data_IF_275991984212
#
_entry.id   IF_275991984212
#
_cell.length_a   1.000
_cell.length_b   1.000
_cell.length_c   1.000
_cell.angle_alpha   90.00
_cell.angle_beta   90.00
_cell.angle_gamma   90.00
#
_symmetry.space_group_name_H-M   'P 1'
#
loop_
_entity.id
_entity.type
_entity.pdbx_description
1 polymer ?
#
# COMPACT_ATOMS: atom_id res chain seq x y z
N UNK A 1 -9.62 22.48 -2.39
CA UNK A 1 -8.25 21.78 -3.04
C UNK A 1 -7.79 20.87 -1.37
N UNK A 2 -8.21 19.83 -1.22
CA UNK A 2 -7.76 19.15 -0.10
C UNK A 2 -6.41 18.80 0.24
N UNK A 3 -5.63 19.54 1.24
CA UNK A 3 -4.07 19.42 2.11
C UNK A 3 -4.34 18.12 1.76
N UNK A 4 -4.06 17.27 1.49
CA UNK A 4 -3.25 16.07 1.85
C UNK A 4 -2.11 16.30 3.56
N UNK A 5 -2.15 16.16 4.64
CA UNK A 5 -1.16 16.64 5.39
C UNK A 5 -0.95 15.11 6.21
N UNK A 6 0.20 14.97 5.72
CA UNK A 6 0.65 13.84 7.02
C UNK A 6 2.20 14.78 8.07
N UNK A 7 2.15 14.75 8.95
CA UNK A 7 2.92 15.58 9.72
C UNK A 7 4.03 14.24 10.46
N UNK A 8 5.26 14.83 10.20
CA UNK A 8 6.47 13.65 11.01
C UNK A 8 7.21 14.81 12.20
N UNK A 9 7.43 14.35 13.23
CA UNK A 9 8.40 15.17 14.01
C UNK A 9 9.43 13.99 14.50
N UNK A 10 10.68 15.24 14.16
CA UNK A 10 11.41 14.23 14.76
C UNK A 10 12.48 14.29 15.99
N UNK A 11 13.14 13.93 16.81
CA UNK A 11 13.78 13.63 17.77
C UNK A 11 13.66 15.18 18.72
N UNK A 12 13.67 16.48 18.09
CA UNK A 12 13.87 17.56 18.99
C UNK A 12 12.54 18.18 18.46
N UNK A 13 11.66 17.07 18.29
CA UNK A 13 9.66 17.82 18.36
C UNK A 13 10.10 18.45 16.94
N UNK A 14 10.80 19.11 15.97
CA UNK A 14 10.78 20.04 14.78
C UNK A 14 10.02 19.20 13.87
N UNK A 15 8.95 19.82 13.16
CA UNK A 15 7.44 19.01 12.95
C UNK A 15 8.20 19.46 10.87
N UNK A 16 7.58 18.44 10.45
CA UNK A 16 7.49 18.30 9.15
C UNK A 16 6.89 17.95 8.36
N UNK A 17 6.02 18.75 7.48
CA UNK A 17 4.43 18.61 6.71
C UNK A 17 4.49 17.92 5.41
N UNK A 18 4.19 16.97 5.17
CA UNK A 18 3.99 16.19 4.16
C UNK A 18 2.76 15.76 3.42
N UNK A 19 2.40 16.22 1.86
CA UNK A 19 1.12 16.42 1.02
C UNK A 19 0.83 15.30 0.07
N UNK A 20 2.73 14.86 -0.44
CA UNK A 20 2.66 13.93 -1.21
C UNK A 20 3.48 12.50 -0.73
N UNK A 21 3.38 11.08 -2.33
CA UNK A 21 4.32 10.55 -1.57
C UNK A 21 5.56 10.79 -1.75
N UNK A 22 6.46 10.27 -0.92
CA UNK A 22 8.23 10.99 -0.82
C UNK A 22 8.89 9.36 -0.82
N UNK A 23 9.49 8.96 -2.34
CA UNK A 23 10.20 7.55 -1.91
C UNK A 23 11.79 7.63 -0.82
N UNK A 24 12.58 8.79 -0.51
CA UNK A 24 13.19 9.31 0.51
C UNK A 24 13.18 10.25 1.31
N UNK A 25 13.00 10.34 2.09
CA UNK A 25 12.82 10.88 3.50
C UNK A 25 14.50 11.83 3.54
N UNK A 26 15.45 11.21 3.25
CA UNK A 26 16.90 11.31 3.87
C UNK A 26 17.17 10.73 4.96
N UNK A 27 18.19 11.60 5.46
CA UNK A 27 19.04 10.60 7.15
C UNK A 27 18.19 11.29 8.01
N UNK A 28 16.93 12.39 8.11
CA UNK A 28 16.16 12.80 9.22
C UNK A 28 15.45 11.46 9.99
N UNK A 29 15.65 11.62 11.58
CA UNK A 29 15.38 10.33 12.05
C UNK A 29 13.61 10.79 12.66
N UNK A 30 12.43 10.69 12.54
CA UNK A 30 11.32 10.44 13.00
C UNK A 30 10.92 9.97 14.27
N UNK A 31 10.20 10.49 15.12
CA UNK A 31 10.08 9.58 16.60
C UNK A 31 8.32 9.24 16.46
N UNK A 32 7.88 10.43 16.04
CA UNK A 32 6.12 10.31 15.64
C UNK A 32 5.84 11.03 14.74
N UNK A 33 4.87 10.90 14.23
CA UNK A 33 3.81 11.23 13.02
C UNK A 33 2.55 11.59 13.59
N UNK A 34 1.97 12.21 12.33
CA UNK A 34 0.26 12.40 12.95
C UNK A 34 -0.65 12.53 11.83
N UNK A 35 -1.29 11.74 11.11
CA UNK A 35 -2.01 12.32 10.15
C UNK A 35 -3.45 13.25 9.62
N UNK A 36 -3.49 14.11 9.58
CA UNK A 36 -4.17 15.02 9.92
C UNK A 36 -5.58 15.02 8.74
N UNK A 37 -4.73 14.34 7.46
CA UNK A 37 -6.11 14.14 6.48
C UNK A 37 -5.29 12.99 5.41
N UNK A 38 -6.06 12.39 4.67
CA UNK A 38 -5.82 11.02 3.57
C UNK A 38 -5.72 10.18 4.42
N UNK A 39 -5.07 9.02 3.86
CA UNK A 39 -4.35 7.65 4.06
C UNK A 39 -3.43 7.39 3.36
N UNK A 40 -2.34 7.09 4.32
CA UNK A 40 -0.98 7.06 4.26
C UNK A 40 -0.12 5.45 4.98
N UNK A 41 0.63 5.36 4.12
CA UNK A 41 1.72 3.96 4.99
C UNK A 41 2.92 4.80 4.71
N UNK A 42 3.64 4.36 5.89
CA UNK A 42 4.88 4.98 6.43
C UNK A 42 5.81 3.75 6.26
N UNK A 43 6.87 4.17 5.90
CA UNK A 43 7.98 2.70 5.58
C UNK A 43 9.05 2.91 5.82
N UNK A 44 9.54 1.57 6.70
CA UNK A 44 10.89 1.19 7.44
C UNK A 44 11.94 2.21 6.35
N UNK A 45 11.94 1.72 5.48
CA UNK A 45 13.37 1.52 4.13
C UNK A 45 12.89 2.75 3.52
N UNK A 46 13.87 2.73 2.50
CA UNK A 46 13.67 3.98 1.43
C UNK A 46 13.18 2.98 0.16
N UNK A 47 12.59 4.11 -0.85
CA UNK A 47 11.41 3.36 -1.94
C UNK A 47 11.08 2.28 -1.61
N UNK A 48 9.65 2.67 -0.36
CA UNK A 48 8.93 1.95 -0.14
C UNK A 48 8.93 0.80 0.13
N UNK A 49 10.04 0.03 0.91
CA UNK A 49 10.63 -1.04 1.38
C UNK A 49 10.99 -2.24 0.42
N UNK A 50 10.88 -1.41 -1.10
CA UNK A 50 11.88 -2.51 -2.18
C UNK A 50 12.38 -2.93 -1.58
N UNK A 51 13.65 -2.91 -1.43
CA UNK A 51 14.65 -3.62 -1.00
C UNK A 51 14.79 -4.66 -0.66
N UNK A 52 13.56 -4.89 0.59
CA UNK A 52 13.36 -6.19 1.72
C UNK A 52 11.78 -6.80 0.93
N UNK A 53 11.69 -5.99 -0.61
CA UNK A 53 10.34 -7.05 -0.61
C UNK A 53 9.50 -6.93 0.00
N UNK A 54 9.11 -5.83 0.60
CA UNK A 54 8.22 -4.71 1.69
C UNK A 54 7.96 -5.31 3.19
N UNK A 55 9.07 -6.40 3.13
CA UNK A 55 9.20 -6.70 5.02
C UNK A 55 8.18 -7.39 5.12
N UNK A 56 8.03 -6.72 6.57
CA UNK A 56 6.91 -7.55 7.58
C UNK A 56 6.22 -6.24 8.00
N UNK A 57 4.90 -6.66 8.91
CA UNK A 57 4.05 -5.89 9.65
C UNK A 57 5.14 -4.28 10.59
N UNK A 58 5.91 -4.95 10.97
CA UNK A 58 6.86 -4.51 11.78
C UNK A 58 7.67 -3.22 11.05
N UNK A 59 8.02 -3.15 9.59
CA UNK A 59 8.44 -2.25 9.12
C UNK A 59 7.48 -1.29 8.34
N UNK A 60 6.29 -1.29 8.55
CA UNK A 60 4.95 -0.41 7.91
C UNK A 60 4.78 0.22 9.28
N UNK A 61 3.94 1.40 8.84
CA UNK A 61 2.73 1.93 9.57
C UNK A 61 1.62 2.15 8.79
N UNK A 62 0.54 2.24 8.46
CA UNK A 62 -0.96 2.17 8.22
C UNK A 62 -1.73 3.07 9.13
N UNK A 63 -2.10 4.14 8.15
CA UNK A 63 -3.56 5.11 8.62
C UNK A 63 -4.06 5.48 7.60
N UNK A 64 -5.23 4.80 8.02
CA UNK A 64 -6.38 5.02 7.24
C UNK A 64 -7.53 5.92 7.62
N UNK A 65 -7.15 6.98 8.54
CA UNK A 65 -8.01 7.99 9.24
C UNK A 65 -6.88 8.99 9.88
N UNK A 66 -7.50 10.15 10.16
CA UNK A 66 -6.88 11.40 11.26
C UNK A 66 -6.68 10.56 12.24
N UNK A 67 -5.23 10.94 12.92
CA UNK A 67 -4.73 10.53 13.65
C UNK A 67 -4.29 11.98 14.57
N UNK A 68 -4.10 11.14 16.43
CA UNK A 68 -3.26 12.54 17.22
C UNK A 68 -1.64 12.31 16.29
N UNK A 69 -1.00 12.73 17.58
CA UNK A 69 0.40 12.61 17.64
C UNK A 69 0.62 11.22 18.30
N UNK A 70 1.36 10.32 17.39
CA UNK A 70 1.25 9.06 17.73
C UNK A 70 3.20 8.41 17.41
N UNK A 71 3.56 7.47 18.66
CA UNK A 71 4.65 7.54 18.25
C UNK A 71 5.27 6.74 17.10
N UNK A 72 6.63 6.50 16.10
CA UNK A 72 6.80 5.75 15.66
C UNK A 72 7.71 4.55 15.86
N UNK A 73 7.34 3.17 15.44
CA UNK A 73 8.25 2.45 15.53
C UNK A 73 9.46 1.52 15.29
N UNK A 74 9.55 2.88 14.38
CA UNK A 74 10.85 2.81 13.49
C UNK A 74 10.69 4.15 13.16
N UNK A 75 12.37 4.44 12.24
CA UNK A 75 12.50 5.36 11.74
C UNK A 75 12.29 5.63 10.55
N UNK A 76 11.21 6.14 9.94
CA UNK A 76 10.69 5.93 8.91
C UNK A 76 11.38 7.06 7.62
N UNK A 77 11.36 6.25 6.24
CA UNK A 77 12.24 6.42 5.38
C UNK A 77 11.73 6.95 4.08
N UNK A 78 10.95 6.26 4.14
CA UNK A 78 10.00 7.06 2.85
C UNK A 78 7.88 6.95 3.38
N UNK A 79 7.35 7.48 2.61
CA UNK A 79 5.92 7.41 2.84
C UNK A 79 5.08 7.57 1.45
N UNK A 80 4.10 7.21 1.54
CA UNK A 80 2.86 6.82 0.73
C UNK A 80 1.93 7.47 0.87
N UNK A 81 1.34 8.28 -0.07
CA UNK A 81 -0.19 8.56 -0.10
C UNK A 81 -0.72 8.08 -0.89
N UNK A 82 -1.96 7.73 -0.15
CA UNK A 82 -2.74 6.47 -0.94
C UNK A 82 -4.18 6.93 -1.90
N UNK A 83 -4.59 7.00 -3.07
CA UNK A 83 -5.61 7.56 -3.66
C UNK A 83 -6.59 6.95 -3.51
N UNK A 84 -7.51 6.95 -2.32
CA UNK A 84 -8.38 6.58 -1.71
C UNK A 84 -9.74 6.90 -2.72
N UNK A 85 -9.58 6.14 -4.28
CA UNK A 85 -11.22 6.10 -4.81
C UNK A 85 -11.83 5.40 -4.58
N UNK A 86 -13.26 5.91 -4.23
CA UNK A 86 -14.88 4.48 -4.34
C UNK A 86 -14.64 4.02 -5.47
N UNK A 87 -14.69 2.40 -5.25
CA UNK A 87 -14.49 1.88 -6.99
C UNK A 87 -13.25 1.42 -7.06
N UNK A 88 -12.26 1.13 -6.45
CA UNK A 88 -10.92 1.00 -7.24
C UNK A 88 -10.44 0.09 -6.15
N UNK A 89 -9.05 -0.79 -7.10
CA UNK A 89 -8.31 -1.04 -5.75
C UNK A 89 -7.13 -0.75 -5.80
N UNK A 90 -6.43 -0.65 -4.95
CA UNK A 90 -4.75 -0.59 -5.06
C UNK A 90 -3.88 -1.26 -4.69
N UNK A 91 -3.40 -1.87 -6.15
CA UNK A 91 -2.62 -3.27 -5.64
C UNK A 91 -1.01 -2.72 -5.97
N UNK A 92 0.19 -3.43 -4.96
CA UNK A 92 1.52 -3.67 -4.72
C UNK A 92 2.29 -4.69 -5.11
N UNK A 93 3.38 -4.48 -5.64
CA UNK A 93 4.33 -5.43 -6.04
C UNK A 93 4.81 -6.32 -5.20
N UNK A 94 4.72 -5.87 -3.97
CA UNK A 94 5.50 -6.38 -2.53
C UNK A 94 4.05 -6.60 -1.17
N UNK A 95 4.93 -7.86 -0.50
CA UNK A 95 3.68 -7.53 0.85
C UNK A 95 3.94 -6.69 1.22
N UNK A 96 2.96 -6.39 2.38
CA UNK A 96 2.84 -5.13 3.01
C UNK A 96 2.94 -3.89 2.66
N UNK A 97 2.57 -3.92 1.38
CA UNK A 97 2.11 -2.54 0.30
C UNK A 97 3.23 -2.06 0.08
N UNK A 98 4.38 -2.98 0.06
CA UNK A 98 5.71 -2.36 -0.49
C UNK A 98 5.51 -2.31 -1.80
N UNK A 99 6.57 -1.97 -2.49
CA UNK A 99 7.07 -1.30 -4.00
C UNK A 99 6.38 -0.79 -4.70
N UNK A 100 6.54 -0.98 -5.95
CA UNK A 100 5.22 -0.21 -6.98
C UNK A 100 3.80 -0.84 -6.89
N UNK A 101 3.22 -0.31 -6.90
CA UNK A 101 1.65 0.09 -7.21
C UNK A 101 0.42 0.29 -8.34
N UNK A 102 -0.30 -0.09 -8.62
CA UNK A 102 -1.08 0.51 -9.19
C UNK A 102 -2.59 0.48 -9.05
N UNK A 103 -3.52 1.48 -9.56
CA UNK A 103 -4.81 1.45 -9.24
C UNK A 103 -5.12 0.94 -10.43
N UNK A 104 -6.67 0.29 -9.96
CA UNK A 104 -7.48 -0.92 -11.09
C UNK A 104 -9.04 -0.11 -10.64
N UNK A 105 -9.62 0.37 -11.64
CA UNK A 105 -11.07 0.52 -11.51
C UNK A 105 -11.84 -0.10 -12.47
N UNK A 106 -11.65 -1.09 -12.87
CA UNK A 106 -12.45 -1.99 -14.06
C UNK A 106 -11.04 -3.14 -13.82
N UNK A 107 -11.50 -4.26 -14.63
CA UNK A 107 -11.35 -5.62 -15.05
C UNK A 107 -9.90 -5.73 -15.20
N UNK A 108 -8.69 -6.25 -15.12
CA UNK A 108 -7.31 -6.57 -15.36
C UNK A 108 -7.26 -7.48 -15.78
N UNK A 109 -7.12 -8.55 -17.14
CA UNK A 109 -6.90 -9.53 -17.46
C UNK A 109 -5.20 -10.19 -17.61
N UNK A 110 -4.23 -8.90 -17.39
CA UNK A 110 -2.85 -9.81 -17.03
C UNK A 110 -2.25 -8.49 -16.20
N UNK A 111 -2.57 -8.84 -14.71
CA UNK A 111 -1.65 -7.13 -14.23
C UNK A 111 0.04 -7.56 -14.02
N UNK A 112 0.65 -8.96 -14.19
CA UNK A 112 1.71 -8.77 -14.41
C UNK A 112 2.43 -7.76 -15.02
N UNK A 113 1.94 -7.52 -15.90
CA UNK A 113 2.75 -6.01 -16.75
C UNK A 113 2.70 -4.65 -16.78
N UNK A 114 2.42 -4.56 -15.50
CA UNK A 114 2.02 -3.41 -14.86
C UNK A 114 3.01 -3.29 -13.75
N UNK A 115 4.00 -4.61 -13.19
CA UNK A 115 5.04 -4.62 -11.99
C UNK A 115 6.48 -5.09 -12.90
N UNK A 116 7.37 -4.20 -12.22
CA UNK A 116 8.80 -4.38 -12.87
C UNK A 116 9.18 -5.65 -12.86
N UNK A 117 9.20 -6.74 -11.89
CA UNK A 117 9.31 -8.09 -11.67
C UNK A 117 8.07 -9.03 -12.68
N UNK A 118 8.18 -8.95 -13.92
CA UNK A 118 6.95 -9.05 -14.97
C UNK A 118 7.08 -10.95 -14.97
N UNK A 119 5.80 -11.23 -14.05
CA UNK A 119 5.49 -12.97 -14.44
C UNK A 119 5.31 -13.29 -12.56
N UNK A 120 5.88 -12.65 -11.51
CA UNK A 120 5.78 -12.95 -10.34
C UNK A 120 4.18 -12.54 -9.53
N UNK A 121 3.30 -12.02 -10.02
CA UNK A 121 2.14 -11.30 -10.03
C UNK A 121 2.30 -9.74 -8.78
N UNK A 122 0.77 -9.94 -8.13
CA UNK A 122 0.99 -8.85 -6.94
C UNK A 122 1.04 -10.04 -5.82
N UNK A 123 1.24 -8.69 -4.69
CA UNK A 123 1.92 -9.45 -2.93
C UNK A 123 0.97 -8.60 -2.36
N UNK A 124 0.26 -7.59 -2.33
CA UNK A 124 -0.96 -7.03 -1.60
C UNK A 124 -1.63 -6.31 -1.85
N UNK A 125 -2.78 -5.97 -1.52
CA UNK A 125 -3.70 -5.07 -2.17
C UNK A 125 -5.07 -4.15 -0.67
N UNK A 126 -5.46 -3.47 -1.95
CA UNK A 126 -6.26 -2.41 -0.88
C UNK A 126 -7.34 -2.53 -1.51
N UNK A 127 -8.29 -2.98 -1.20
CA UNK A 127 -9.70 -3.07 -2.11
C UNK A 127 -10.48 -1.97 -1.07
N UNK A 128 -11.07 -0.81 -2.18
CA UNK A 128 -11.48 0.61 -1.60
C UNK A 128 -12.71 0.26 -1.40
N UNK A 129 -14.08 1.16 -0.72
CA UNK A 129 -15.50 0.92 -0.22
C UNK A 129 -16.21 0.62 -2.04
N UNK A 130 -17.24 -0.16 -1.99
CA UNK A 130 -18.19 0.04 -2.49
C UNK A 130 -18.01 -0.88 -3.69
N UNK A 131 -16.71 -1.57 -4.46
CA UNK A 131 -16.73 -2.56 -4.80
C UNK A 131 -16.18 -3.77 -3.79
N UNK A 132 -16.55 -4.81 -4.16
CA UNK A 132 -15.92 -6.56 -4.35
C UNK A 132 -14.83 -6.73 -5.79
N UNK A 133 -14.15 -7.19 -5.20
CA UNK A 133 -12.98 -8.13 -6.53
C UNK A 133 -13.48 -9.68 -6.69
N UNK A 134 -12.98 -10.16 -7.46
CA UNK A 134 -12.70 -11.41 -8.06
C UNK A 134 -11.38 -11.41 -8.65
N UNK A 135 -10.41 -12.18 -7.38
CA UNK A 135 -9.44 -12.67 -7.52
C UNK A 135 -8.61 -13.76 -8.16
N UNK A 136 -7.99 -13.67 -9.45
CA UNK A 136 -7.62 -14.54 -9.97
C UNK A 136 -5.87 -15.12 -10.19
N UNK A 137 -5.51 -16.22 -9.79
CA UNK A 137 -4.19 -16.88 -9.89
C UNK A 137 -3.59 -17.01 -11.08
N UNK A 138 -3.83 -16.98 -12.42
CA UNK A 138 -3.62 -17.02 -13.39
C UNK A 138 -4.17 -15.33 -13.87
N UNK A 139 -3.70 -15.50 -15.26
CA UNK A 139 -3.55 -14.19 -16.13
C UNK A 139 -5.63 -14.84 -16.86
N UNK A 140 -6.17 -13.36 -17.69
CA UNK A 140 -7.69 -13.73 -18.26
C UNK A 140 -8.65 -14.81 -17.01
N UNK A 141 -8.48 -14.31 -16.16
CA UNK A 141 -9.70 -14.69 -14.81
C UNK A 141 -9.79 -16.39 -14.97
N UNK A 142 -8.48 -16.83 -14.94
CA UNK A 142 -8.43 -18.14 -14.81
C UNK A 142 -8.18 -19.03 -13.68
N UNK A 143 -8.02 -20.23 -13.52
CA UNK A 143 -7.23 -20.89 -12.52
C UNK A 143 -8.50 -20.67 -10.86
N UNK A 144 -7.50 -20.44 -9.59
CA UNK A 144 -8.19 -20.23 -8.38
C UNK A 144 -8.80 -19.09 -8.55
N UNK A 145 -9.87 -18.89 -7.81
CA UNK A 145 -10.54 -18.02 -7.74
C UNK A 145 -11.08 -17.31 -6.30
N UNK A 146 -11.44 -16.58 -5.91
CA UNK A 146 -11.34 -15.50 -4.49
C UNK A 146 -12.23 -14.00 -4.79
N UNK A 147 -13.48 -14.29 -3.91
CA UNK A 147 -14.33 -12.80 -3.63
C UNK A 147 -13.29 -12.35 -2.53
N UNK A 148 -13.05 -11.30 -2.69
CA UNK A 148 -12.75 -9.91 -1.75
C UNK A 148 -13.61 -9.30 -1.49
N UNK A 149 -13.79 -8.77 -0.09
CA UNK A 149 -14.37 -7.10 0.02
C UNK A 149 -13.75 -5.87 0.22
N UNK A 150 -14.23 -5.09 0.38
CA UNK A 150 -13.36 -3.95 0.70
C UNK A 150 -12.40 -4.43 2.27
N UNK A 151 -11.13 -3.85 2.39
CA UNK A 151 -10.18 -4.43 3.16
C UNK A 151 -8.76 -3.81 3.14
N UNK A 152 -8.15 -4.22 3.57
CA UNK A 152 -6.57 -3.89 3.53
C UNK A 152 -5.58 -5.59 4.08
N UNK A 153 -5.28 -5.75 2.85
CA UNK A 153 -4.95 -7.24 2.76
C UNK A 153 -3.28 -7.12 2.43
N UNK A 154 -2.40 -7.11 3.48
CA UNK A 154 -1.14 -7.08 3.51
C UNK A 154 -0.19 -7.94 2.68
N UNK A 155 -0.72 -9.33 2.72
CA UNK A 155 -0.32 -10.25 1.67
C UNK A 155 -2.16 -11.10 0.66
N UNK A 156 -1.27 -11.94 0.00
CA UNK A 156 -2.07 -12.44 -0.23
C UNK A 156 -2.96 -13.81 0.31
N UNK A 157 -2.27 -13.87 1.17
CA UNK A 157 -3.08 -14.94 2.24
C UNK A 157 -3.74 -14.73 3.02
N UNK A 158 -3.71 -13.26 3.26
CA UNK A 158 -5.31 -12.66 4.01
C UNK A 158 -6.30 -12.41 3.54
N UNK A 159 -6.29 -12.33 1.95
CA UNK A 159 -7.36 -12.83 1.21
C UNK A 159 -7.70 -14.28 1.25
N UNK A 160 -6.89 -15.19 1.96
CA UNK A 160 -7.10 -16.45 1.12
C UNK A 160 -6.36 -16.95 -0.17
N UNK A 161 -5.58 -16.53 -0.40
CA UNK A 161 -4.83 -16.56 -1.37
C UNK A 161 -3.47 -16.96 -1.55
N UNK A 162 -2.85 -17.89 -2.77
CA UNK A 162 -1.09 -17.84 -2.48
C UNK A 162 -0.43 -16.75 -2.43
N UNK A 163 0.88 -16.92 -2.27
CA UNK A 163 1.28 -15.49 -2.34
C UNK A 163 1.88 -15.70 -3.71
N UNK A 164 2.27 -14.38 -4.09
CA UNK A 164 2.95 -13.67 -5.46
C UNK A 164 2.46 -14.63 -6.45
N UNK A 165 0.70 -14.46 -6.41
CA UNK A 165 -0.01 -15.79 -7.20
C UNK A 165 -0.89 -14.40 -7.87
N UNK A 166 -1.42 -13.26 -7.43
CA UNK A 166 -2.59 -12.23 -7.76
C UNK A 166 -2.19 -11.80 -9.16
N UNK A 167 -2.53 -12.64 -10.07
CA UNK A 167 -2.31 -12.11 -11.99
C UNK A 167 -3.58 -11.39 -12.48
N UNK A 168 -4.87 -11.82 -12.18
CA UNK A 168 -5.84 -10.85 -13.01
C UNK A 168 -6.83 -10.64 -12.34
N UNK A 169 -7.44 -9.59 -12.11
CA UNK A 169 -8.19 -9.40 -11.39
C UNK A 169 -9.91 -8.71 -11.76
N UNK A 170 -11.10 -8.64 -11.56
CA UNK A 170 -12.42 -8.24 -11.80
C UNK A 170 -13.03 -7.55 -11.06
N UNK A 171 -14.14 -6.54 -11.23
CA UNK A 171 -15.30 -6.24 -10.30
C UNK A 171 -15.91 -7.72 -9.92
N UNK A 172 -16.85 -7.80 -8.87
CA UNK A 172 -17.65 -8.71 -8.64
C UNK A 172 -19.07 -8.51 -8.98
#
# INVERSE_FOLDING_TARGET
>A
MSQSNLLLFDANGLKYDYDTTKPNLGSTTFTKYQVVNGKWILYRSIDFNEAIAGGSSSDIVTADKPTGELSLPFSVKSIRRLQDSCDSSTVFAHSYYGGHEKVYTSAVPDMCADFPNSGQGASSLIIWPNKSWNLYNQKYYEGGEKNAKSGWYPTPSAVGFPNDSLKSMRPA
#
